data_IF_491894368402
#
_entry.id   IF_491894368402
#
_cell.length_a   1.000
_cell.length_b   1.000
_cell.length_c   1.000
_cell.angle_alpha   90.00
_cell.angle_beta   90.00
_cell.angle_gamma   90.00
#
_symmetry.space_group_name_H-M   'P 1'
#
loop_
_entity.id
_entity.type
_entity.pdbx_description
1 polymer ?
#
# COMPACT_ATOMS: atom_id res chain seq x y z
N UNK A 1 -25.12 -7.39 4.42
CA UNK A 1 -24.62 -6.88 5.34
C UNK A 1 -23.51 -8.07 5.56
N UNK A 2 -23.65 -9.11 5.14
CA UNK A 2 -22.49 -10.20 5.02
C UNK A 2 -21.28 -9.64 4.73
N UNK A 3 -21.34 -8.92 3.10
CA UNK A 3 -20.61 -8.91 2.72
C UNK A 3 -19.15 -8.41 3.37
N UNK A 4 -19.91 -7.19 4.02
CA UNK A 4 -19.01 -6.40 4.85
C UNK A 4 -17.53 -7.10 5.64
N UNK A 5 -18.19 -8.13 6.30
CA UNK A 5 -17.75 -9.00 7.42
C UNK A 5 -16.92 -9.87 6.95
N UNK A 6 -16.60 -10.26 5.91
CA UNK A 6 -16.42 -11.37 5.16
C UNK A 6 -14.89 -10.68 3.95
N UNK A 7 -15.31 -9.46 3.75
CA UNK A 7 -14.36 -8.79 3.81
C UNK A 7 -13.41 -7.42 3.98
N UNK A 8 -12.19 -8.38 4.54
CA UNK A 8 -11.78 -8.29 5.55
C UNK A 8 -10.04 -7.13 4.76
N UNK A 9 -9.49 -6.32 5.57
CA UNK A 9 -8.10 -5.97 4.96
C UNK A 9 -7.44 -7.06 5.23
N UNK A 10 -5.87 -7.55 4.63
CA UNK A 10 -5.51 -8.26 5.52
C UNK A 10 -3.75 -8.36 4.45
N UNK A 11 -3.11 -9.29 5.18
CA UNK A 11 -1.47 -9.39 4.35
C UNK A 11 -1.29 -10.67 3.74
N UNK A 12 -1.14 -10.13 2.67
CA UNK A 12 -1.03 -11.72 1.74
C UNK A 12 0.44 -11.93 1.58
N UNK A 13 1.60 -10.99 1.98
CA UNK A 13 2.85 -11.24 1.59
C UNK A 13 3.56 -10.47 2.60
N UNK A 14 4.71 -11.05 3.35
CA UNK A 14 5.40 -9.88 4.46
C UNK A 14 7.13 -10.89 4.41
N UNK A 15 7.92 -9.89 4.23
CA UNK A 15 9.07 -10.06 4.56
C UNK A 15 9.59 -10.17 5.49
N UNK A 16 9.11 -10.72 6.49
CA UNK A 16 9.41 -11.08 7.85
C UNK A 16 8.29 -11.71 8.66
N UNK A 17 8.94 -11.78 10.35
CA UNK A 17 8.01 -12.47 11.00
C UNK A 17 6.50 -11.76 11.25
N UNK A 18 5.23 -12.40 11.27
CA UNK A 18 4.15 -11.77 11.95
C UNK A 18 4.31 -11.43 12.85
N UNK A 19 3.83 -10.41 13.77
CA UNK A 19 3.98 -10.49 15.39
C UNK A 19 1.74 -10.11 15.66
N UNK A 20 1.85 -8.80 15.10
CA UNK A 20 0.54 -8.50 15.09
C UNK A 20 0.01 -8.58 14.27
N UNK A 21 -2.00 -8.65 14.01
CA UNK A 21 -2.39 -8.76 12.79
C UNK A 21 -4.52 -7.91 13.53
N UNK A 22 -4.62 -7.32 13.22
CA UNK A 22 -5.94 -6.59 13.90
C UNK A 22 -6.60 -6.22 12.96
N UNK A 23 -7.63 -6.72 12.22
CA UNK A 23 -8.79 -5.74 11.46
C UNK A 23 -10.32 -5.58 12.49
N UNK A 24 -10.78 -4.19 12.78
CA UNK A 24 -11.75 -3.87 13.06
C UNK A 24 -13.07 -3.59 12.02
N UNK A 25 -14.05 -4.15 11.63
CA UNK A 25 -14.82 -4.69 10.33
C UNK A 25 -15.39 -3.01 10.39
N UNK A 26 -16.22 -2.49 11.39
CA UNK A 26 -16.84 -1.68 11.60
C UNK A 26 -16.40 -0.24 11.68
N UNK A 27 -15.37 0.33 11.65
CA UNK A 27 -14.17 1.37 11.18
C UNK A 27 -13.28 1.06 10.42
N UNK A 28 -13.10 0.03 9.52
CA UNK A 28 -12.38 -0.68 8.74
C UNK A 28 -10.47 -0.01 9.10
N UNK A 29 -10.67 0.41 10.22
CA UNK A 29 -9.22 0.04 10.64
C UNK A 29 -8.03 -1.02 10.60
N UNK A 30 -7.30 -1.17 9.61
CA UNK A 30 -6.52 -2.57 9.71
C UNK A 30 -5.17 -1.82 10.82
N UNK A 31 -4.63 -2.79 11.17
CA UNK A 31 -3.25 -2.66 12.06
C UNK A 31 -2.59 -3.72 11.79
N UNK A 32 -0.98 -4.04 11.38
CA UNK A 32 -0.17 -5.08 11.10
C UNK A 32 0.80 -5.05 11.78
N UNK A 33 1.49 -5.47 12.22
CA UNK A 33 3.31 -5.61 13.05
C UNK A 33 4.07 -6.85 12.82
N UNK A 34 5.17 -6.58 12.37
CA UNK A 34 6.07 -7.45 11.95
C UNK A 34 7.66 -7.17 11.81
N UNK A 35 8.18 -8.15 12.22
CA UNK A 35 10.01 -8.23 12.82
C UNK A 35 10.64 -8.43 11.14
N UNK A 36 10.74 -7.69 10.38
CA UNK A 36 11.67 -7.40 9.01
C UNK A 36 12.73 -8.54 9.19
N UNK A 37 12.78 -9.75 8.43
CA UNK A 37 14.39 -10.66 8.10
C UNK A 37 15.19 -10.26 7.23
N UNK A 38 14.88 -8.88 6.22
CA UNK A 38 15.60 -8.92 5.41
C UNK A 38 16.83 -8.62 5.79
N UNK A 39 18.12 -9.29 5.69
CA UNK A 39 19.41 -8.94 6.46
C UNK A 39 19.95 -8.13 5.28
N UNK A 40 20.02 -7.92 4.32
CA UNK A 40 20.85 -6.72 3.36
C UNK A 40 20.19 -6.53 2.13
N UNK A 41 20.26 -4.68 1.96
CA UNK A 41 20.11 -4.26 0.66
C UNK A 41 21.06 -3.84 -0.06
N UNK A 42 21.59 -4.73 -1.35
CA UNK A 42 22.74 -4.04 -1.79
C UNK A 42 22.55 -2.52 -2.73
N UNK A 43 21.85 -2.28 -2.82
CA UNK A 43 21.58 -0.89 -3.49
C UNK A 43 20.80 0.29 -2.54
N UNK A 44 21.64 1.09 -2.21
CA UNK A 44 20.91 2.01 -0.96
C UNK A 44 20.10 3.06 -1.76
N UNK A 45 19.41 2.85 -2.99
CA UNK A 45 19.27 4.14 -3.53
C UNK A 45 17.52 3.34 -4.21
N UNK A 46 17.86 1.81 -4.16
CA UNK A 46 16.49 1.10 -3.95
C UNK A 46 15.70 0.86 -2.68
N UNK A 47 14.73 0.52 -2.95
CA UNK A 47 13.59 0.19 -1.68
C UNK A 47 12.89 -1.45 -2.13
N UNK A 48 13.28 -2.06 -0.82
CA UNK A 48 12.23 -3.35 -0.77
C UNK A 48 11.31 -3.87 -0.49
N UNK A 49 10.26 -4.45 -1.47
CA UNK A 49 9.01 -4.55 -1.23
C UNK A 49 9.10 -5.88 0.37
N UNK A 50 8.24 -4.98 1.35
CA UNK A 50 7.96 -5.52 2.93
C UNK A 50 7.21 -6.07 3.19
N UNK A 51 5.60 -5.75 2.56
CA UNK A 51 4.56 -6.46 2.49
C UNK A 51 3.47 -6.05 1.49
N UNK A 52 2.81 -7.06 1.23
CA UNK A 52 1.59 -6.74 0.11
C UNK A 52 0.17 -7.09 0.77
N UNK A 53 -0.47 -6.22 1.01
CA UNK A 53 -1.51 -6.00 1.59
C UNK A 53 -2.85 -6.27 0.77
N UNK A 54 -3.92 -6.73 1.07
CA UNK A 54 -5.53 -6.80 0.06
C UNK A 54 -6.17 -5.66 1.03
N UNK A 55 -6.78 -5.21 0.51
CA UNK A 55 -7.27 -3.43 0.87
C UNK A 55 -8.43 -3.26 0.15
N UNK A 56 -9.36 -3.81 0.89
CA UNK A 56 -11.23 -3.40 -0.29
C UNK A 56 -11.50 -2.18 -0.32
N UNK A 57 -10.91 -1.78 -1.05
CA UNK A 57 -11.23 -0.33 -0.78
C UNK A 57 -12.66 0.10 -1.50
N UNK A 58 -13.42 -0.74 -2.32
CA UNK A 58 -14.89 -0.22 -1.97
C UNK A 58 -16.10 -0.41 -1.08
N UNK A 59 -15.49 -1.44 0.06
CA UNK A 59 -16.60 -1.38 1.26
C UNK A 59 -16.04 -0.88 1.98
N UNK A 60 -14.49 -0.94 2.50
CA UNK A 60 -14.03 -0.29 3.52
C UNK A 60 -13.50 1.25 3.57
N UNK A 61 -12.95 1.46 2.24
CA UNK A 61 -12.43 2.37 1.96
C UNK A 61 -13.01 3.49 0.73
N UNK A 62 -13.96 3.55 1.02
CA UNK A 62 -14.53 4.37 -0.59
C UNK A 62 -13.94 5.69 -1.02
N UNK A 63 -13.28 6.57 0.03
CA UNK A 63 -12.64 7.87 0.14
C UNK A 63 -11.44 7.92 -0.25
N UNK A 64 -10.81 6.53 -0.19
CA UNK A 64 -9.24 6.14 -0.25
C UNK A 64 -8.80 5.72 1.57
N UNK A 65 -7.73 6.08 1.80
CA UNK A 65 -6.59 5.68 2.76
C UNK A 65 -6.26 6.51 3.31
N UNK A 66 -6.14 6.72 4.72
CA UNK A 66 -4.95 7.06 5.57
C UNK A 66 -4.02 6.08 6.19
N UNK A 67 -2.38 6.51 5.48
CA UNK A 67 -1.86 5.24 6.18
C UNK A 67 -0.68 6.07 7.20
N UNK A 68 -0.42 5.20 8.80
CA UNK A 68 0.77 5.44 9.50
C UNK A 68 1.63 4.40 9.53
N UNK A 69 2.73 4.57 9.07
CA UNK A 69 4.09 3.51 9.33
C UNK A 69 4.71 3.97 10.60
N UNK A 70 5.40 3.02 11.23
CA UNK A 70 6.63 2.94 11.90
C UNK A 70 7.18 1.49 11.56
N UNK A 71 8.48 1.94 10.77
CA UNK A 71 9.17 3.50 10.77
C UNK A 71 8.42 4.21 9.91
N UNK A 72 8.11 5.95 10.14
CA UNK A 72 8.06 6.46 9.06
C UNK A 72 8.44 6.45 7.71
N UNK A 73 9.66 6.03 7.67
CA UNK A 73 10.63 6.63 5.83
C UNK A 73 9.64 5.03 5.10
N UNK A 74 8.79 4.09 5.46
CA UNK A 74 8.06 3.66 4.77
C UNK A 74 7.05 4.12 3.69
N UNK A 75 6.82 3.53 2.54
CA UNK A 75 6.48 4.05 1.47
C UNK A 75 5.19 3.67 0.98
N UNK A 76 4.10 3.76 0.54
CA UNK A 76 3.20 2.64 -0.12
C UNK A 76 2.68 2.98 -1.56
N UNK A 77 2.32 2.02 -2.40
CA UNK A 77 1.53 2.05 -3.85
C UNK A 77 0.09 1.73 -4.06
N UNK A 78 -0.38 2.10 -4.17
CA UNK A 78 -2.08 1.36 -3.96
C UNK A 78 -2.38 0.94 -5.88
N UNK A 79 -3.24 -0.38 -6.09
CA UNK A 79 -3.24 -0.70 -7.24
C UNK A 79 -4.55 -1.33 -7.35
N UNK A 80 -5.54 -0.08 -7.83
CA UNK A 80 -6.79 0.02 -7.57
C UNK A 80 -7.66 -0.57 -8.44
N UNK A 81 -6.77 -0.56 -9.91
CA UNK A 81 -7.54 -1.71 -11.03
C UNK A 81 -7.15 -3.33 -10.72
N UNK A 82 -8.32 -3.62 -10.18
CA UNK A 82 -9.22 -5.08 -10.39
C UNK A 82 -8.18 -5.76 -9.29
N UNK A 83 -7.13 -5.75 -8.04
CA UNK A 83 -6.39 -6.20 -7.50
C UNK A 83 -6.68 -5.76 -5.97
N UNK A 84 -6.97 -4.60 -5.87
CA UNK A 84 -6.77 -4.31 -4.27
C UNK A 84 -5.55 -4.29 -3.64
N UNK A 85 -4.65 -3.79 -4.25
CA UNK A 85 -3.43 -4.67 -3.67
C UNK A 85 -2.46 -3.17 -3.34
N UNK A 86 -2.20 -2.83 -1.98
CA UNK A 86 -1.15 -2.20 -1.57
C UNK A 86 -0.08 -3.00 -1.25
N UNK A 87 0.89 -1.91 -1.62
CA UNK A 87 2.28 -2.42 -1.49
C UNK A 87 3.30 -1.65 -0.57
N UNK A 88 3.62 -1.95 0.36
CA UNK A 88 4.68 -1.42 1.29
C UNK A 88 5.73 -1.45 1.12
N UNK A 89 6.65 -0.62 1.02
CA UNK A 89 8.18 -0.70 0.50
C UNK A 89 8.81 0.44 1.87
N UNK A 90 10.22 -0.97 1.71
CA UNK A 90 10.95 0.57 2.73
C UNK A 90 12.27 0.35 1.85
N UNK A 91 13.12 1.66 2.49
CA UNK A 91 14.14 1.98 1.88
C UNK A 91 15.11 1.75 2.23
N UNK A 92 16.11 1.14 1.61
CA UNK A 92 17.37 0.25 1.85
C UNK A 92 18.34 0.82 2.57
N UNK A 93 18.23 2.18 3.11
CA UNK A 93 19.21 3.24 3.77
C UNK A 93 18.26 2.65 5.26
N UNK A 94 17.09 2.22 5.23
CA UNK A 94 16.16 1.80 6.50
C UNK A 94 16.22 0.56 7.32
N UNK A 95 16.36 -0.55 5.95
CA UNK A 95 16.85 -1.95 5.95
C UNK A 95 18.14 -2.35 7.05
N UNK A 96 18.92 -1.38 5.95
CA UNK A 96 20.89 -1.60 6.66
C UNK A 96 20.79 -0.61 8.39
N UNK A 97 19.79 -0.50 8.90
CA UNK A 97 19.99 0.41 10.07
C UNK A 97 19.50 -0.91 11.16
N UNK A 98 18.87 -1.79 10.67
CA UNK A 98 18.63 -3.24 11.77
C UNK A 98 17.43 -2.59 12.34
N UNK A 99 16.00 -2.83 11.38
CA UNK A 99 14.75 -2.40 12.03
C UNK A 99 13.91 -3.14 12.75
N UNK A 100 14.17 -3.42 13.77
CA UNK A 100 13.77 -4.39 15.02
C UNK A 100 12.53 -4.73 14.85
N UNK A 101 10.87 -3.95 14.11
CA UNK A 101 9.80 -3.97 14.05
C UNK A 101 9.56 -2.69 12.95
N UNK A 102 8.00 -3.71 12.19
CA UNK A 102 7.58 -2.49 11.48
C UNK A 102 6.03 -2.95 11.80
N UNK A 103 5.75 -1.54 12.14
CA UNK A 103 4.09 -1.32 12.35
C UNK A 103 3.19 -0.21 10.85
N UNK A 104 2.39 -1.04 10.76
CA UNK A 104 1.43 -0.54 9.39
C UNK A 104 -0.11 -0.26 9.94
N UNK A 105 -0.51 1.04 9.90
CA UNK A 105 -1.63 1.17 10.35
C UNK A 105 -2.07 1.84 8.91
N UNK A 106 -3.29 1.34 8.50
CA UNK A 106 -4.56 1.64 7.62
C UNK A 106 -5.74 1.82 7.68
N UNK A 107 -6.45 3.22 7.75
CA UNK A 107 -7.51 3.72 8.08
C UNK A 107 -8.40 4.20 6.68
N UNK A 108 -9.74 4.67 6.98
CA UNK A 108 -10.25 5.45 6.13
C UNK A 108 -10.26 6.66 6.38
N UNK A 109 -10.21 7.60 4.90
CA UNK A 109 -10.30 8.52 4.69
C UNK A 109 -11.18 9.00 5.11
N UNK A 110 -11.28 9.82 6.13
CA UNK A 110 -12.84 11.13 5.94
C UNK A 110 -13.38 11.18 5.11
N UNK A 111 -14.54 11.43 5.62
CA UNK A 111 -15.76 12.22 4.05
C UNK A 111 -14.93 13.47 3.24
N UNK A 112 -15.31 13.72 1.83
CA UNK A 112 -14.67 14.83 1.01
C UNK A 112 -15.34 16.61 1.87
N UNK A 113 -16.31 16.49 2.87
CA UNK A 113 -16.86 16.96 3.40
C UNK A 113 -16.59 18.08 4.57
N UNK A 114 -15.08 17.86 4.29
CA UNK A 114 -14.34 19.31 5.78
C UNK A 114 -14.52 20.44 4.56
N UNK A 115 -15.38 21.18 4.81
CA UNK A 115 -15.97 22.16 3.95
C UNK A 115 -14.42 23.16 4.68
N UNK A 116 -14.25 23.78 3.24
CA UNK A 116 -12.86 24.86 3.70
C UNK A 116 -13.67 25.93 3.79
N UNK A 117 -14.53 26.36 5.01
CA UNK A 117 -13.93 27.71 5.24
C UNK A 117 -12.68 27.97 5.95
N UNK A 118 -11.98 28.21 5.83
CA UNK A 118 -10.65 29.07 5.82
C UNK A 118 -10.35 29.99 4.55
N UNK A 119 -10.81 31.23 4.78
CA UNK A 119 -10.67 32.40 4.11
C UNK A 119 -9.15 32.62 3.70
N UNK A 120 -8.59 32.11 2.19
CA UNK A 120 -7.63 32.56 2.32
C UNK A 120 -7.24 34.51 2.44
N UNK A 121 -7.25 35.13 2.77
CA UNK A 121 -6.48 36.36 2.98
C UNK A 121 -4.85 36.21 2.54
N UNK A 122 -5.01 36.56 1.00
CA UNK A 122 -3.70 36.61 0.03
C UNK A 122 -2.79 37.57 0.73
N UNK A 123 -1.85 37.38 1.48
CA UNK A 123 -0.81 38.25 1.82
C UNK A 123 0.41 37.69 1.03
N UNK A 124 1.20 38.47 -0.55
CA UNK A 124 1.93 38.15 -0.94
C UNK A 124 3.17 38.88 0.02
N UNK A 125 4.24 37.92 0.58
CA UNK A 125 5.60 38.57 0.54
C UNK A 125 6.50 37.31 0.80
N UNK A 126 7.08 37.02 -0.22
CA UNK A 126 8.68 36.21 -0.69
C UNK A 126 9.50 36.16 0.68
N UNK A 127 9.53 34.61 0.44
CA UNK A 127 11.11 34.16 0.56
C UNK A 127 11.43 32.77 1.17
N UNK A 128 12.19 31.69 0.38
CA UNK A 128 13.17 30.71 0.14
C UNK A 128 12.30 29.44 0.82
N UNK A 129 12.73 28.44 0.59
CA UNK A 129 13.23 27.11 1.00
C UNK A 129 12.46 25.95 1.02
N UNK A 130 12.53 25.17 -0.33
CA UNK A 130 12.34 23.86 -0.21
C UNK A 130 10.67 23.22 1.11
N UNK A 131 9.69 22.79 0.66
CA UNK A 131 8.87 21.62 0.73
C UNK A 131 8.43 21.00 -0.56
N UNK A 132 8.88 19.70 -0.51
CA UNK A 132 8.18 18.55 -1.59
C UNK A 132 7.31 17.94 -0.50
N UNK A 133 6.30 18.50 -0.75
CA UNK A 133 4.40 18.02 -0.42
C UNK A 133 4.16 17.53 -1.91
N UNK A 134 5.07 15.82 -1.76
CA UNK A 134 4.19 15.20 -2.93
C UNK A 134 2.88 14.72 -2.91
N UNK A 135 2.27 15.39 -3.51
CA UNK A 135 0.72 15.36 -4.02
C UNK A 135 0.33 14.17 -4.35
N UNK A 136 -0.74 12.74 -4.19
CA UNK A 136 -0.65 11.92 -4.51
C UNK A 136 -1.46 11.88 -5.91
N UNK A 137 -0.83 11.42 -7.26
CA UNK A 137 -1.23 11.76 -8.28
C UNK A 137 -2.21 10.46 -8.39
N UNK A 138 -3.72 11.15 -9.21
CA UNK A 138 -4.60 10.44 -9.35
C UNK A 138 -4.66 10.24 -10.80
N UNK A 139 -4.45 9.34 -11.13
CA UNK A 139 -4.94 9.09 -13.01
C UNK A 139 -5.36 8.02 -12.79
N UNK A 140 -6.96 8.36 -13.49
CA UNK A 140 -8.10 7.22 -14.11
C UNK A 140 -7.44 7.14 -15.60
N UNK A 141 -6.67 5.56 -15.34
CA UNK A 141 -6.73 4.91 -16.88
C UNK A 141 -7.95 4.21 -17.31
N UNK A 142 -7.95 4.47 -18.34
CA UNK A 142 -9.46 3.83 -19.05
C UNK A 142 -8.70 2.44 -19.05
N UNK A 143 -9.32 1.40 -19.02
CA UNK A 143 -9.24 -0.07 -19.20
C UNK A 143 -9.66 -0.15 -20.85
N UNK A 144 -8.47 -0.47 -21.27
CA UNK A 144 -8.64 -1.80 -22.45
C UNK A 144 -8.50 -2.68 -22.40
N UNK A 145 -9.51 -3.53 -22.56
CA UNK A 145 -9.68 -4.72 -22.14
C UNK A 145 -8.91 -6.07 -23.03
N UNK A 146 -7.95 -6.58 -22.98
CA UNK A 146 -7.32 -7.38 -23.53
C UNK A 146 -7.77 -8.95 -23.39
N UNK A 147 -8.39 -9.42 -24.50
CA UNK A 147 -8.67 -11.08 -24.46
C UNK A 147 -7.75 -11.56 -24.84
N UNK A 148 -6.71 -12.11 -24.11
CA UNK A 148 -6.35 -13.58 -24.42
C UNK A 148 -6.53 -14.90 -24.62
N UNK A 149 -6.92 -15.43 -25.80
CA UNK A 149 -7.70 -16.26 -26.08
C UNK A 149 -6.34 -17.44 -25.27
N UNK A 150 -6.71 -18.37 -24.61
CA UNK A 150 -6.23 -19.28 -24.34
C UNK A 150 -5.83 -20.90 -25.23
N UNK A 151 -5.26 -20.77 -25.88
CA UNK A 151 -4.79 -21.83 -27.14
C UNK A 151 -3.94 -22.96 -25.93
N UNK A 152 -4.83 -24.84 -25.78
CA UNK A 152 -4.24 -25.44 -25.99
C UNK A 152 -2.71 -26.21 -26.63
N UNK A 153 -1.89 -26.54 -26.07
CA UNK A 153 -0.72 -27.19 -26.60
C UNK A 153 -0.70 -28.91 -25.35
N UNK A 154 -1.01 -29.84 -25.82
CA UNK A 154 -0.72 -30.98 -25.27
C UNK A 154 -0.03 -31.34 -25.80
N UNK A 155 1.33 -32.26 -25.34
CA UNK A 155 1.99 -33.26 -26.18
C UNK A 155 2.99 -33.18 -27.12
N UNK A 156 4.10 -33.26 -26.33
CA UNK A 156 5.02 -34.34 -27.29
C UNK A 156 6.59 -33.90 -26.85
N UNK A 157 7.50 -34.42 -25.61
CA UNK A 157 8.30 -35.24 -26.35
C UNK A 157 9.38 -36.30 -25.32
N UNK A 158 9.15 -37.11 -25.69
CA UNK A 158 9.63 -38.08 -24.93
C UNK A 158 11.24 -38.37 -25.57
N UNK A 159 12.27 -38.14 -24.83
CA UNK A 159 13.62 -38.82 -24.86
C UNK A 159 14.53 -38.77 -23.75
N UNK A 160 15.84 -39.83 -23.68
CA UNK A 160 16.60 -40.07 -22.79
C UNK A 160 15.84 -40.36 -21.22
N UNK A 161 16.01 -42.15 -20.98
CA UNK A 161 16.94 -42.91 -21.30
C UNK A 161 16.53 -44.27 -21.29
#
# INVERSE_FOLDING_TARGET
MQLKSFSRTYTQSTAGQPVELRFDVDSGVFCYAFVPTLEYCTNVNSALLVAEIFVPMSIHYPYGVKTCFRPEQLYYKIYENNTNLMFVYAPCTLINKNIEHIEITIKPNQTQDEHSDNNYTLNKNNNDTNNYARLPTYSKSISILLIVNSVIFSHLSTYFV
#
